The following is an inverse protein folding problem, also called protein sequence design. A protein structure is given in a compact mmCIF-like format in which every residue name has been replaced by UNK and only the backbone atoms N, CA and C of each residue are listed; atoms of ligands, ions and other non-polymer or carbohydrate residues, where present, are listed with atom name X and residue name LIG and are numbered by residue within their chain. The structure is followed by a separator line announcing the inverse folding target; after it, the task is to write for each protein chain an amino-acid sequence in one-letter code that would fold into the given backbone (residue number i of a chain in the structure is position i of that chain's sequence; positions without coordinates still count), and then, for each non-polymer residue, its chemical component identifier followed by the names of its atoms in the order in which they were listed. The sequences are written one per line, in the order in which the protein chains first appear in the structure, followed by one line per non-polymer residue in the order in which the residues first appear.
data_IF_233304158743
#
_entry.id   IF_233304158743
#
_cell.length_a   1.000
_cell.length_b   1.000
_cell.length_c   1.000
_cell.angle_alpha   90.00
_cell.angle_beta   90.00
_cell.angle_gamma   90.00
#
_symmetry.space_group_name_H-M   'P 1'
#
loop_
_entity.id
_entity.type
_entity.pdbx_description
1 polymer ?
#
# COMPACT_ATOMS: atom_id res chain seq x y z
N UNK A 1 -40.84 20.74 -3.19
CA UNK A 1 -40.11 19.88 -4.45
C UNK A 1 -38.75 19.70 -4.31
N UNK A 2 -38.29 18.38 -4.26
CA UNK A 2 -36.88 17.73 -3.94
C UNK A 2 -36.03 18.63 -3.08
N UNK A 3 -35.88 17.96 -2.07
CA UNK A 3 -35.56 16.72 -1.06
C UNK A 3 -33.41 17.18 -1.36
N UNK A 4 -33.06 17.36 -0.33
CA UNK A 4 -31.71 17.35 -0.92
C UNK A 4 -30.41 16.11 -0.47
N UNK A 5 -30.01 15.77 -1.22
CA UNK A 5 -29.01 14.36 -1.35
C UNK A 5 -28.31 14.06 0.17
N UNK A 6 -28.83 13.94 1.07
CA UNK A 6 -28.12 13.60 2.28
C UNK A 6 -26.94 12.50 1.97
N UNK A 7 -25.67 13.02 1.36
CA UNK A 7 -24.51 12.15 0.90
C UNK A 7 -24.31 11.07 2.94
N UNK A 8 -23.91 9.73 2.41
CA UNK A 8 -23.91 8.99 2.98
C UNK A 8 -22.71 9.31 3.84
N UNK A 9 -22.56 9.57 5.00
CA UNK A 9 -21.27 9.57 6.08
C UNK A 9 -20.55 8.53 6.02
N UNK A 10 -18.89 8.54 5.67
CA UNK A 10 -18.36 7.10 6.13
C UNK A 10 -18.91 6.22 7.64
N UNK A 11 -18.44 4.95 7.28
CA UNK A 11 -18.83 4.04 8.45
C UNK A 11 -18.29 4.58 9.66
N UNK A 12 -18.49 5.09 10.99
CA UNK A 12 -17.54 5.60 12.21
C UNK A 12 -16.58 4.02 12.49
N UNK A 13 -15.10 4.42 12.71
CA UNK A 13 -14.15 3.71 12.95
C UNK A 13 -14.82 2.45 14.19
N UNK A 14 -14.71 1.40 14.10
CA UNK A 14 -15.22 0.22 15.00
C UNK A 14 -13.74 0.05 15.86
N UNK A 15 -14.60 0.37 17.15
CA UNK A 15 -13.50 0.72 18.13
C UNK A 15 -13.13 -0.75 18.05
N UNK A 16 -11.32 -0.89 17.52
CA UNK A 16 -11.02 -2.22 18.26
C UNK A 16 -10.32 -1.80 18.95
N UNK A 17 -9.96 -2.98 19.88
CA UNK A 17 -9.05 -2.55 21.80
C UNK A 17 -7.91 -2.80 21.18
N UNK A 18 -7.02 -1.14 21.62
CA UNK A 18 -5.53 -1.05 21.49
C UNK A 18 -4.74 -2.10 21.78
N UNK A 19 -4.29 -2.90 20.71
CA UNK A 19 -3.05 -3.05 20.62
C UNK A 19 -1.99 -2.42 20.99
N UNK A 20 -0.98 -1.89 21.75
CA UNK A 20 0.28 -1.16 22.17
C UNK A 20 1.21 -1.58 21.19
N UNK A 21 1.90 -0.64 20.39
CA UNK A 21 2.83 -1.33 19.76
C UNK A 21 3.83 0.12 19.61
N UNK A 22 4.69 0.00 21.28
CA UNK A 22 5.61 1.40 20.89
C UNK A 22 6.42 0.92 19.51
N UNK A 23 6.36 2.40 18.73
CA UNK A 23 7.64 2.50 18.09
C UNK A 23 8.54 3.84 18.28
N UNK A 24 9.21 4.43 19.05
CA UNK A 24 9.83 5.21 19.49
C UNK A 24 11.40 4.86 18.31
N UNK A 25 11.64 6.17 18.06
CA UNK A 25 13.16 6.47 17.11
C UNK A 25 13.01 7.94 16.31
N UNK A 26 13.78 8.58 17.09
CA UNK A 26 14.35 10.33 17.06
C UNK A 26 14.62 10.12 15.62
N UNK A 27 14.34 12.03 14.99
CA UNK A 27 13.94 12.13 13.78
C UNK A 27 15.42 12.95 13.77
N UNK A 28 16.35 12.38 13.10
CA UNK A 28 17.59 13.29 12.72
C UNK A 28 17.65 14.19 11.98
N UNK A 29 17.99 15.46 12.01
CA UNK A 29 18.02 16.40 10.96
C UNK A 29 19.28 16.86 10.55
N UNK A 30 19.02 16.64 8.55
CA UNK A 30 20.25 17.17 8.20
C UNK A 30 19.84 17.43 7.03
N UNK A 31 19.85 19.02 6.65
CA UNK A 31 20.06 19.97 5.82
C UNK A 31 20.33 19.63 4.19
N UNK A 32 19.81 19.76 3.13
CA UNK A 32 20.84 19.46 2.04
C UNK A 32 21.35 20.68 2.03
N UNK A 33 22.72 20.82 1.60
CA UNK A 33 23.15 21.52 0.72
C UNK A 33 23.13 22.04 -1.05
N UNK A 34 22.54 22.68 -1.42
CA UNK A 34 22.65 23.42 -2.58
C UNK A 34 23.84 23.36 -3.59
N UNK A 35 23.53 22.19 -4.79
CA UNK A 35 24.50 22.31 -5.88
C UNK A 35 24.03 21.90 -7.05
N UNK A 36 23.85 23.14 -8.12
CA UNK A 36 23.72 23.67 -9.23
C UNK A 36 24.81 22.64 -9.97
N UNK A 37 24.67 21.98 -10.94
CA UNK A 37 25.22 21.37 -12.54
C UNK A 37 24.59 20.44 -13.58
N UNK A 38 24.42 21.13 -14.54
CA UNK A 38 23.89 20.34 -15.40
C UNK A 38 25.02 19.32 -16.39
N UNK A 39 24.65 17.99 -16.37
CA UNK A 39 25.71 16.92 -17.92
C UNK A 39 24.21 16.05 -17.68
N UNK A 40 24.32 15.47 -18.78
CA UNK A 40 23.48 14.67 -19.40
C UNK A 40 23.95 13.18 -18.31
N UNK A 41 23.17 12.46 -17.85
CA UNK A 41 23.94 10.83 -17.91
C UNK A 41 22.72 10.08 -18.77
N UNK A 42 23.20 8.77 -19.46
CA UNK A 42 22.57 8.14 -19.66
C UNK A 42 21.59 7.06 -18.76
N UNK A 43 20.21 7.37 -19.27
CA UNK A 43 19.25 6.19 -18.59
C UNK A 43 19.95 5.25 -19.10
N UNK A 44 20.28 4.18 -17.58
CA UNK A 44 20.36 2.92 -17.30
C UNK A 44 18.79 2.28 -18.24
N UNK A 45 19.01 1.43 -19.10
CA UNK A 45 18.00 0.73 -19.64
C UNK A 45 17.38 -0.26 -18.89
N UNK A 46 16.27 0.03 -18.60
CA UNK A 46 15.56 -0.85 -17.30
C UNK A 46 16.17 -2.51 -17.41
N UNK A 47 16.98 -3.34 -17.66
CA UNK A 47 17.16 -4.75 -17.80
C UNK A 47 16.48 -5.39 -16.57
N UNK A 48 14.99 -5.79 -18.06
CA UNK A 48 14.19 -6.91 -17.35
C UNK A 48 13.66 -7.30 -16.00
N UNK A 49 12.78 -6.61 -15.65
CA UNK A 49 11.98 -7.32 -14.55
C UNK A 49 11.20 -8.49 -15.09
N UNK A 50 10.70 -9.36 -14.72
CA UNK A 50 10.13 -10.17 -15.09
C UNK A 50 8.59 -9.93 -15.21
N UNK A 51 7.70 -9.52 -16.45
CA UNK A 51 6.86 -9.41 -16.51
C UNK A 51 6.12 -10.52 -16.31
N UNK A 52 5.50 -10.61 -14.91
CA UNK A 52 4.62 -11.49 -14.02
C UNK A 52 3.96 -10.92 -13.21
N UNK A 53 3.89 -9.83 -13.20
CA UNK A 53 2.75 -8.93 -11.93
C UNK A 53 1.72 -8.89 -12.78
N UNK A 54 0.93 -10.66 -12.71
CA UNK A 54 -0.17 -10.84 -12.91
C UNK A 54 -1.38 -9.77 -12.58
N UNK A 55 -1.30 -9.23 -11.28
CA UNK A 55 -2.78 -7.81 -11.42
C UNK A 55 -1.96 -6.65 -10.41
N UNK A 56 -2.53 -5.95 -11.16
CA UNK A 56 -2.04 -4.11 -10.22
C UNK A 56 -3.50 -3.68 -10.24
N UNK A 57 -3.92 -3.09 -8.77
CA UNK A 57 -4.47 -2.53 -8.38
C UNK A 57 -4.46 -0.81 -7.94
N UNK A 58 -5.28 -0.17 -8.12
CA UNK A 58 -5.00 1.26 -7.27
C UNK A 58 -5.49 1.08 -6.14
N UNK A 59 -4.75 2.20 -5.58
CA UNK A 59 -5.25 2.30 -3.91
C UNK A 59 -5.89 3.43 -4.10
N UNK A 60 -6.23 4.11 -2.70
CA UNK A 60 -7.22 5.35 -2.38
C UNK A 60 -5.83 6.40 -2.44
N UNK A 61 -4.82 6.54 -2.19
CA UNK A 61 -3.86 7.18 -2.80
C UNK A 61 -3.13 7.61 -4.19
N UNK A 62 -3.85 7.05 -5.46
CA UNK A 62 -3.72 6.96 -6.43
C UNK A 62 -2.57 5.80 -6.96
N UNK A 63 -1.62 5.37 -5.85
CA UNK A 63 -1.01 4.39 -5.96
C UNK A 63 -1.12 3.51 -6.79
N UNK A 64 0.17 2.49 -7.03
CA UNK A 64 -0.43 1.56 -8.27
C UNK A 64 0.67 -0.09 -7.04
N UNK A 65 -0.19 -0.75 -6.85
CA UNK A 65 0.01 -2.14 -6.42
C UNK A 65 -0.19 -3.30 -7.24
N UNK A 66 1.45 -3.83 -7.52
CA UNK A 66 1.12 -5.43 -8.00
C UNK A 66 1.23 -6.13 -7.06
N UNK A 67 0.59 -7.47 -7.55
CA UNK A 67 0.91 -8.41 -6.63
C UNK A 67 1.53 -9.46 -7.37
N UNK A 68 2.06 -10.27 -6.71
CA UNK A 68 3.32 -11.17 -7.34
C UNK A 68 3.01 -12.31 -6.74
N UNK A 69 3.02 -13.95 -7.07
CA UNK A 69 3.28 -14.98 -6.28
C UNK A 69 4.76 -15.15 -5.82
N UNK A 70 4.46 -15.66 -4.47
CA UNK A 70 6.14 -16.43 -3.81
C UNK A 70 5.75 -17.44 -4.86
N UNK A 71 7.22 -18.27 -4.79
CA UNK A 71 7.65 -19.54 -5.25
C UNK A 71 7.19 -20.77 -3.87
N UNK A 72 6.39 -21.58 -4.52
CA UNK A 72 5.93 -22.63 -3.65
C UNK A 72 7.28 -23.16 -2.52
N UNK A 73 8.30 -23.40 -2.95
CA UNK A 73 9.24 -23.45 -1.71
C UNK A 73 9.83 -22.56 -0.57
N UNK A 74 9.19 -21.62 -0.94
CA UNK A 74 9.30 -20.50 0.45
C UNK A 74 7.78 -20.12 1.20
N UNK A 75 7.19 -21.33 0.86
CA UNK A 75 5.54 -21.58 1.67
C UNK A 75 4.38 -20.95 0.60
N UNK A 76 4.99 -20.19 -0.55
CA UNK A 76 3.79 -20.01 -1.22
C UNK A 76 3.12 -18.88 -1.30
N UNK A 77 1.66 -18.25 -1.51
CA UNK A 77 1.40 -17.46 -1.38
C UNK A 77 1.65 -16.23 -2.46
N UNK A 78 1.03 -15.03 -1.78
CA UNK A 78 1.19 -13.56 -2.60
C UNK A 78 1.96 -12.54 -1.75
N UNK A 79 2.42 -11.40 -2.56
CA UNK A 79 3.05 -10.37 -1.79
C UNK A 79 2.80 -9.20 -2.98
N UNK A 80 2.81 -8.35 -2.62
CA UNK A 80 2.43 -6.50 -2.76
C UNK A 80 3.40 -6.06 -2.69
N UNK A 81 3.72 -5.08 -3.66
CA UNK A 81 4.28 -3.87 -3.96
C UNK A 81 3.74 -2.70 -4.50
N UNK A 82 4.30 -1.46 -4.07
CA UNK A 82 4.08 -0.39 -5.14
C UNK A 82 5.09 0.43 -4.66
N UNK A 83 5.82 0.98 -5.30
CA UNK A 83 7.41 2.11 -5.45
C UNK A 83 8.37 1.57 -4.34
N UNK A 84 8.57 1.99 -3.15
CA UNK A 84 8.92 1.60 -2.31
C UNK A 84 8.65 1.13 -1.12
N UNK A 85 7.18 0.38 -1.21
CA UNK A 85 6.47 -0.54 0.25
C UNK A 85 6.21 -1.62 -0.51
N UNK A 86 6.50 -2.73 0.29
CA UNK A 86 5.91 -3.91 -0.07
C UNK A 86 5.44 -4.57 1.11
N UNK A 87 4.49 -5.79 1.15
CA UNK A 87 3.99 -6.55 2.17
C UNK A 87 3.89 -8.10 1.46
N UNK A 88 3.97 -9.23 2.77
CA UNK A 88 3.76 -10.49 1.84
C UNK A 88 2.18 -10.74 2.77
N UNK A 89 1.53 -11.33 2.00
CA UNK A 89 -0.04 -11.66 2.89
C UNK A 89 0.17 -12.16 3.75
N UNK A 90 0.78 -13.38 3.95
CA UNK A 90 0.96 -14.37 5.21
C UNK A 90 1.78 -13.39 6.52
N UNK A 91 2.37 -12.41 5.73
CA UNK A 91 3.05 -11.24 7.53
C UNK A 91 2.76 -9.95 6.55
N UNK A 92 1.63 -9.55 6.88
CA UNK A 92 0.84 -7.97 6.41
C UNK A 92 1.81 -6.47 7.09
N UNK A 93 2.58 -6.96 8.41
CA UNK A 93 2.93 -5.94 9.13
C UNK A 93 1.49 -4.72 9.12
N UNK A 94 1.76 -3.65 9.08
CA UNK A 94 0.59 -2.81 9.28
C UNK A 94 -0.13 -2.86 8.16
N UNK A 95 -0.27 -4.06 7.68
CA UNK A 95 -1.26 -4.01 6.58
C UNK A 95 -2.44 -5.10 7.05
N UNK A 96 -3.76 -4.91 7.39
CA UNK A 96 -4.47 -5.38 7.57
C UNK A 96 -6.10 -5.74 6.38
N UNK A 97 -6.06 -7.54 6.24
CA UNK A 97 -7.21 -7.64 5.61
C UNK A 97 -8.36 -7.92 5.69
N UNK A 98 -9.70 -7.19 5.17
CA UNK A 98 -11.00 -7.59 5.16
C UNK A 98 -11.24 -7.39 4.36
N UNK A 99 -12.89 -8.15 4.86
CA UNK A 99 -13.93 -9.14 3.57
C UNK A 99 -14.94 -7.76 3.83
N UNK A 100 -15.50 -7.21 2.37
CA UNK A 100 -16.48 -6.19 2.46
C UNK A 100 -17.97 -7.50 2.40
N UNK A 101 -18.56 -7.71 3.38
CA UNK A 101 -19.55 -8.52 3.23
C UNK A 101 -20.62 -8.33 1.99
N UNK A 102 -20.90 -6.69 1.32
CA UNK A 102 -21.89 -6.96 1.05
C UNK A 102 -21.46 -6.42 -0.77
N UNK A 103 -20.31 -6.50 -0.84
CA UNK A 103 -19.60 -6.54 -2.16
C UNK A 103 -19.18 -8.21 -2.60
N UNK A 104 -18.43 -8.79 -1.90
CA UNK A 104 -17.92 -10.08 -1.35
C UNK A 104 -16.38 -9.69 -2.32
N UNK A 105 -15.83 -8.89 -1.75
CA UNK A 105 -14.66 -8.28 -2.04
C UNK A 105 -13.67 -8.16 -0.97
N UNK A 106 -12.67 -8.56 -1.53
CA UNK A 106 -11.41 -8.68 0.22
C UNK A 106 -10.65 -7.10 -0.13
N UNK A 107 -10.09 -6.27 0.66
CA UNK A 107 -9.61 -5.06 0.73
C UNK A 107 -8.29 -5.35 1.59
N UNK A 108 -7.41 -4.53 1.30
CA UNK A 108 -5.84 -4.48 2.27
C UNK A 108 -6.17 -2.51 2.95
N UNK A 109 -5.90 -2.55 4.07
CA UNK A 109 -5.93 -1.53 4.70
C UNK A 109 -4.90 -0.98 5.50
N UNK A 110 -3.68 -0.27 5.89
CA UNK A 110 -2.99 0.19 5.93
C UNK A 110 -3.56 0.96 7.46
N UNK A 111 -3.32 0.72 8.48
CA UNK A 111 -3.60 2.01 9.50
C UNK A 111 -2.64 2.83 9.98
N UNK A 112 -1.24 2.75 9.29
CA UNK A 112 -0.35 3.50 9.24
C UNK A 112 -0.18 5.00 8.61
N UNK A 113 -0.25 4.66 7.50
CA UNK A 113 -1.28 5.72 6.59
C UNK A 113 -2.38 5.95 6.13
N UNK A 114 -3.06 4.95 6.76
CA UNK A 114 -4.79 5.19 6.59
C UNK A 114 -4.97 4.89 5.21
N UNK A 115 -4.09 4.25 4.02
CA UNK A 115 -4.27 3.56 3.18
C UNK A 115 -5.15 2.91 3.09
N UNK A 116 -5.77 2.47 1.48
CA UNK A 116 -6.05 0.90 1.32
C UNK A 116 -6.45 0.90 -0.46
N UNK A 117 -6.57 -0.64 -0.63
CA UNK A 117 -6.76 -0.95 -2.03
C UNK A 117 -7.85 -2.56 -2.22
N UNK A 118 -8.76 -2.28 -2.74
CA UNK A 118 -9.43 -3.70 -3.42
C UNK A 118 -8.68 -4.83 -4.06
N UNK A 119 -8.75 -6.11 -3.89
CA UNK A 119 -8.54 -7.10 -4.72
C UNK A 119 -9.38 -7.41 -5.82
#
# INVERSE_FOLDING_TARGET
GGEGVCQPSPPAPVSQPALEAACGGEAATLSPPAAESAAANSTPAAEGLPDESQHCVGSSWSRKWAQYRLPEEEGGGFWWACEEEWFVEQSPGCWARYMDPRLDKVYWYNAESEEWFYV
#
